data_IF_344646757423
#
_entry.id   IF_344646757423
#
_cell.length_a   1.000
_cell.length_b   1.000
_cell.length_c   1.000
_cell.angle_alpha   90.00
_cell.angle_beta   90.00
_cell.angle_gamma   90.00
#
_symmetry.space_group_name_H-M   'P 1'
#
loop_
_entity.id
_entity.type
_entity.pdbx_description
1 polymer ?
#
# COMPACT_ATOMS: atom_id res chain seq x y z
N UNK A 1 -7.20 -16.57 17.53
CA UNK A 1 -6.57 -16.91 16.43
C UNK A 1 -7.54 -17.04 15.56
N UNK A 2 -8.45 -18.65 15.29
CA UNK A 2 -8.57 -18.83 14.17
C UNK A 2 -10.60 -17.87 13.86
N UNK A 3 -11.15 -17.78 15.15
CA UNK A 3 -11.83 -16.61 15.20
C UNK A 3 -12.01 -15.16 14.62
N UNK A 4 -10.85 -15.01 14.74
CA UNK A 4 -10.40 -13.20 14.14
C UNK A 4 -10.68 -13.20 12.76
N UNK A 5 -9.59 -14.23 12.26
CA UNK A 5 -9.41 -14.29 10.65
C UNK A 5 -10.92 -14.99 10.24
N UNK A 6 -11.43 -15.13 10.48
CA UNK A 6 -13.03 -15.43 10.28
C UNK A 6 -13.80 -14.25 10.43
N UNK A 7 -13.71 -13.24 11.65
CA UNK A 7 -14.37 -12.28 11.74
C UNK A 7 -14.74 -10.98 10.42
N UNK A 8 -14.08 -10.86 9.70
CA UNK A 8 -13.55 -10.15 8.87
C UNK A 8 -14.22 -10.39 7.52
N UNK A 9 -14.70 -12.22 7.21
CA UNK A 9 -15.28 -12.98 6.37
C UNK A 9 -16.60 -12.75 6.62
N UNK A 10 -16.73 -12.91 7.84
CA UNK A 10 -18.38 -13.54 8.46
C UNK A 10 -18.96 -11.82 8.13
N UNK A 11 -18.30 -10.64 8.80
CA UNK A 11 -18.19 -8.95 8.50
C UNK A 11 -18.79 -8.43 7.12
N UNK A 12 -17.97 -9.06 5.95
CA UNK A 12 -18.56 -8.91 4.78
C UNK A 12 -19.61 -9.93 4.35
N UNK A 13 -19.52 -10.83 4.93
CA UNK A 13 -21.08 -12.07 4.08
C UNK A 13 -22.46 -11.41 4.50
N UNK A 14 -22.27 -11.20 6.07
CA UNK A 14 -23.39 -10.76 6.65
C UNK A 14 -23.70 -8.88 6.18
N UNK A 15 -23.20 -8.30 5.68
CA UNK A 15 -23.15 -6.77 5.22
C UNK A 15 -23.58 -6.77 3.54
N UNK A 16 -23.10 -8.11 2.92
CA UNK A 16 -23.62 -8.43 1.68
C UNK A 16 -24.73 -9.25 2.03
N UNK A 17 -25.03 -9.71 2.68
CA UNK A 17 -26.74 -10.37 2.72
C UNK A 17 -27.38 -9.27 3.16
N UNK A 18 -27.23 -8.33 4.42
CA UNK A 18 -28.03 -6.77 4.63
C UNK A 18 -28.30 -6.03 3.03
N UNK A 19 -26.85 -6.37 2.19
CA UNK A 19 -27.12 -5.35 1.11
C UNK A 19 -28.60 -5.99 -0.33
N UNK A 20 -28.20 -7.31 -0.22
CA UNK A 20 -29.03 -8.12 -0.87
C UNK A 20 -30.42 -8.29 -0.74
N UNK A 21 -30.51 -8.37 0.63
CA UNK A 21 -32.26 -8.17 1.17
C UNK A 21 -32.84 -6.51 0.69
N UNK A 22 -31.82 -5.54 0.97
CA UNK A 22 -32.43 -4.16 0.46
C UNK A 22 -32.24 -3.92 -1.14
N UNK A 23 -32.19 -4.96 -1.71
CA UNK A 23 -31.88 -4.64 -3.40
C UNK A 23 -30.84 -4.23 -3.68
N UNK A 24 -29.91 -3.64 -3.09
CA UNK A 24 -28.53 -2.94 -3.33
C UNK A 24 -27.52 -3.48 -4.37
N UNK A 25 -27.67 -4.95 -4.72
CA UNK A 25 -26.74 -5.80 -5.60
C UNK A 25 -26.90 -5.74 -6.82
N UNK A 26 -26.26 -5.29 -7.80
CA UNK A 26 -26.53 -5.78 -9.04
C UNK A 26 -25.88 -7.00 -9.76
N UNK A 27 -26.39 -8.08 -10.30
CA UNK A 27 -25.75 -8.83 -10.45
C UNK A 27 -25.60 -8.83 -12.20
N UNK A 28 -26.62 -7.71 -12.54
CA UNK A 28 -26.15 -7.45 -14.37
C UNK A 28 -25.04 -7.72 -14.76
N UNK A 29 -23.48 -6.99 -14.51
CA UNK A 29 -22.66 -7.82 -15.07
C UNK A 29 -21.86 -9.09 -14.49
N UNK A 30 -22.53 -10.25 -13.73
CA UNK A 30 -22.14 -11.39 -13.26
C UNK A 30 -23.27 -11.62 -14.70
N UNK A 31 -24.06 -11.38 -15.26
CA UNK A 31 -25.20 -12.38 -16.39
C UNK A 31 -24.37 -12.18 -17.74
N UNK A 32 -23.85 -11.05 -18.05
CA UNK A 32 -22.95 -10.20 -19.03
C UNK A 32 -21.64 -10.98 -18.60
N UNK A 33 -20.87 -11.32 -17.60
CA UNK A 33 -19.39 -11.57 -17.97
C UNK A 33 -19.53 -12.99 -18.61
N UNK A 34 -18.21 -13.03 -19.53
CA UNK A 34 -17.60 -14.36 -20.39
C UNK A 34 -17.72 -15.43 -19.03
N UNK A 35 -17.75 -16.44 -19.02
CA UNK A 35 -17.08 -17.50 -18.33
C UNK A 35 -15.79 -17.87 -18.23
N UNK A 36 -15.15 -17.72 -19.77
CA UNK A 36 -13.44 -18.07 -19.44
C UNK A 36 -13.26 -17.19 -20.53
N UNK A 37 -12.13 -16.50 -20.13
CA UNK A 37 -11.05 -15.40 -21.06
C UNK A 37 -9.83 -15.82 -20.85
N UNK A 38 -8.99 -15.70 -22.17
CA UNK A 38 -7.52 -15.60 -21.98
C UNK A 38 -6.73 -14.07 -21.93
N UNK A 39 -6.60 -14.06 -20.93
CA UNK A 39 -5.46 -12.48 -21.07
C UNK A 39 -5.10 -12.23 -22.20
N UNK A 40 -4.81 -10.74 -22.88
CA UNK A 40 -4.36 -10.70 -24.22
C UNK A 40 -3.14 -10.14 -24.03
N UNK A 41 -2.23 -10.41 -24.10
CA UNK A 41 -0.79 -9.48 -24.15
C UNK A 41 -0.99 -8.22 -24.98
N UNK A 42 -0.57 -7.33 -24.53
CA UNK A 42 -0.05 -6.39 -25.49
C UNK A 42 -1.51 -5.40 -26.77
N UNK A 43 -2.33 -6.22 -25.66
CA UNK A 43 -3.60 -5.22 -26.50
C UNK A 43 -3.77 -3.85 -26.92
N UNK A 44 -3.06 -3.01 -26.01
CA UNK A 44 -3.47 -1.87 -26.27
C UNK A 44 -2.00 -1.64 -27.05
N UNK A 45 -1.18 -2.70 -27.62
CA UNK A 45 0.50 -2.14 -28.40
C UNK A 45 1.66 -1.85 -27.15
N UNK A 46 2.23 -1.32 -27.66
CA UNK A 46 3.47 -0.94 -27.06
C UNK A 46 3.53 1.23 -27.17
N UNK A 47 4.44 2.00 -26.70
CA UNK A 47 4.61 3.07 -26.78
C UNK A 47 5.18 3.47 -25.63
N UNK A 48 6.39 4.49 -26.12
CA UNK A 48 7.15 4.74 -25.16
C UNK A 48 7.60 6.50 -25.13
N UNK A 49 6.66 6.85 -24.98
CA UNK A 49 6.79 8.47 -25.04
C UNK A 49 7.59 9.22 -23.86
N UNK A 50 8.46 9.79 -24.29
CA UNK A 50 9.71 10.04 -23.29
C UNK A 50 9.21 10.64 -21.78
N UNK A 51 7.99 11.64 -21.78
CA UNK A 51 7.49 12.28 -20.97
C UNK A 51 6.80 11.39 -20.01
N UNK A 52 6.19 10.16 -20.47
CA UNK A 52 5.78 8.72 -19.83
C UNK A 52 6.92 8.24 -19.21
N UNK A 53 7.92 7.87 -19.78
CA UNK A 53 8.95 7.16 -19.13
C UNK A 53 9.80 8.33 -17.83
N UNK A 54 10.04 8.99 -18.04
CA UNK A 54 9.94 10.44 -16.71
C UNK A 54 8.86 10.55 -15.79
N UNK A 55 7.42 10.69 -16.25
CA UNK A 55 6.80 10.90 -15.26
C UNK A 55 6.49 9.18 -14.39
N UNK A 56 6.85 8.05 -15.23
CA UNK A 56 6.39 7.06 -14.28
C UNK A 56 7.69 6.27 -13.71
N UNK A 57 9.63 7.02 -13.59
CA UNK A 57 10.81 6.27 -13.61
C UNK A 57 10.30 7.26 -11.99
N UNK A 58 9.55 8.33 -11.76
CA UNK A 58 9.60 9.42 -11.00
C UNK A 58 8.58 8.46 -9.82
N UNK A 59 7.55 8.08 -10.31
CA UNK A 59 6.62 7.52 -9.82
C UNK A 59 7.04 6.19 -9.07
N UNK A 60 7.87 5.55 -9.82
CA UNK A 60 9.15 3.85 -9.38
C UNK A 60 9.60 4.21 -8.07
N UNK A 61 10.06 5.76 -8.03
CA UNK A 61 11.34 6.16 -6.82
C UNK A 61 10.70 5.82 -5.70
N UNK A 62 9.33 6.64 -6.24
CA UNK A 62 8.37 6.61 -5.04
C UNK A 62 7.68 5.55 -4.57
N UNK A 63 7.72 4.58 -5.16
CA UNK A 63 7.17 3.11 -4.76
C UNK A 63 8.14 3.03 -4.32
N UNK A 64 9.28 2.65 -4.69
CA UNK A 64 10.47 1.75 -4.18
C UNK A 64 10.60 2.04 -2.82
N UNK A 65 10.23 3.27 -2.09
CA UNK A 65 10.15 4.13 -0.80
C UNK A 65 8.90 3.53 -0.15
N UNK A 66 8.05 3.59 -0.56
CA UNK A 66 6.67 3.18 -0.22
C UNK A 66 7.07 1.76 -0.07
N UNK A 67 7.45 0.21 -1.03
CA UNK A 67 7.51 -0.63 -0.90
C UNK A 67 8.20 -1.50 0.02
N UNK A 68 9.35 -0.52 0.35
CA UNK A 68 10.81 -0.75 1.39
C UNK A 68 10.37 -0.66 3.10
N UNK A 69 9.07 0.32 3.03
CA UNK A 69 8.35 0.91 4.55
C UNK A 69 7.25 -0.23 4.45
N UNK A 70 6.63 -1.03 3.23
CA UNK A 70 5.92 -1.98 3.98
C UNK A 70 6.58 -3.18 4.06
N UNK A 71 7.90 -3.57 3.76
CA UNK A 71 8.65 -4.61 4.21
C UNK A 71 8.94 -4.59 5.51
N UNK A 72 9.80 -3.48 5.76
CA UNK A 72 9.97 -3.00 7.02
C UNK A 72 8.92 -3.20 8.01
N UNK A 73 7.44 -2.73 7.78
CA UNK A 73 5.96 -3.11 8.44
C UNK A 73 6.39 -4.85 8.87
N UNK A 74 5.91 -5.45 7.29
CA UNK A 74 5.90 -6.67 7.56
C UNK A 74 6.71 -7.55 8.45
N UNK A 75 8.13 -7.14 8.25
CA UNK A 75 9.22 -7.53 9.02
C UNK A 75 8.50 -7.82 10.86
N UNK A 76 8.40 -6.16 11.18
CA UNK A 76 8.04 -5.98 12.49
C UNK A 76 6.92 -7.36 12.77
N UNK A 77 5.53 -7.39 11.90
CA UNK A 77 3.99 -8.30 12.00
C UNK A 77 4.40 -9.47 11.71
N UNK A 78 5.59 -9.41 10.98
CA UNK A 78 5.86 -11.06 11.06
C UNK A 78 7.21 -11.78 12.19
N UNK A 79 7.88 -10.93 13.19
CA UNK A 79 9.18 -11.04 14.07
C UNK A 79 10.33 -11.14 13.51
N UNK A 80 10.34 -10.85 11.73
CA UNK A 80 11.47 -11.31 11.38
C UNK A 80 12.82 -9.96 10.96
N UNK A 81 13.99 -10.13 11.16
CA UNK A 81 14.91 -8.90 11.15
C UNK A 81 14.78 -8.88 9.15
N UNK A 82 14.63 -7.95 8.69
CA UNK A 82 14.93 -7.35 7.17
C UNK A 82 16.13 -6.38 7.12
N UNK A 83 16.53 -7.67 6.31
CA UNK A 83 17.98 -7.30 5.86
C UNK A 83 18.09 -6.28 4.59
N UNK A 84 19.12 -6.03 3.97
CA UNK A 84 19.08 -5.34 2.94
C UNK A 84 19.01 -6.10 1.46
N UNK A 85 19.19 -8.00 1.70
CA UNK A 85 18.76 -8.74 0.57
C UNK A 85 17.76 -9.06 0.47
N UNK A 86 16.11 -8.95 1.82
CA UNK A 86 15.26 -9.08 1.33
C UNK A 86 14.59 -7.71 0.48
N UNK A 87 15.32 -6.60 1.35
CA UNK A 87 14.65 -4.86 0.34
C UNK A 87 14.85 -5.26 -1.19
N UNK A 88 16.05 -5.81 -1.21
CA UNK A 88 16.58 -5.99 -2.85
C UNK A 88 15.64 -7.02 -3.13
N UNK A 89 15.30 -8.21 -2.93
CA UNK A 89 14.40 -9.38 -3.55
C UNK A 89 13.06 -9.06 -3.86
N UNK A 90 12.16 -8.13 -2.75
CA UNK A 90 11.17 -7.29 -2.85
C UNK A 90 10.73 -5.96 -3.89
N UNK A 91 11.93 -5.20 -3.65
CA UNK A 91 11.59 -4.33 -4.93
C UNK A 91 11.99 -4.97 -6.16
N UNK A 92 13.13 -6.08 -6.12
CA UNK A 92 12.67 -6.48 -7.75
C UNK A 92 11.21 -7.60 -8.19
N UNK A 93 10.90 -8.23 -7.30
CA UNK A 93 9.80 -8.85 -7.53
C UNK A 93 8.50 -7.85 -7.90
N UNK A 94 8.63 -6.81 -7.38
CA UNK A 94 7.35 -5.39 -7.78
C UNK A 94 7.76 -5.25 -8.95
N UNK A 95 9.10 -4.63 -9.26
CA UNK A 95 9.50 -4.02 -10.70
C UNK A 95 9.17 -5.32 -11.92
N UNK A 96 9.47 -6.17 -11.71
CA UNK A 96 9.37 -7.72 -12.39
C UNK A 96 7.90 -7.95 -12.87
N UNK A 97 7.42 -8.00 -11.55
CA UNK A 97 5.96 -7.95 -11.35
C UNK A 97 5.10 -6.87 -12.26
N UNK A 98 5.57 -5.99 -12.14
CA UNK A 98 4.47 -4.51 -13.23
C UNK A 98 4.94 -4.51 -14.08
N UNK A 99 6.46 -5.07 -14.82
CA UNK A 99 6.89 -5.14 -16.26
C UNK A 99 5.89 -6.29 -16.85
N UNK A 100 5.58 -7.69 -16.20
CA UNK A 100 4.67 -8.74 -16.59
C UNK A 100 3.17 -8.07 -16.45
N UNK A 101 2.53 -7.11 -16.04
CA UNK A 101 1.27 -6.22 -15.69
C UNK A 101 1.24 -5.84 -17.27
N UNK A 102 2.35 -5.23 -17.42
CA UNK A 102 2.55 -3.96 -18.39
C UNK A 102 2.21 -4.67 -19.82
N UNK A 103 2.64 -5.94 -19.95
CA UNK A 103 2.57 -7.27 -21.33
C UNK A 103 1.22 -7.44 -21.03
N UNK A 104 0.94 -7.37 -19.92
CA UNK A 104 -0.38 -8.38 -19.21
C UNK A 104 -1.76 -6.82 -20.07
N UNK A 105 -1.60 -5.42 -20.06
CA UNK A 105 -1.87 -4.65 -20.49
C UNK A 105 -2.96 -4.48 -19.65
N UNK A 106 -2.18 -4.17 -18.03
CA UNK A 106 -3.18 -3.54 -16.67
C UNK A 106 -2.11 -2.80 -16.01
N UNK A 107 -2.45 -2.43 -15.28
CA UNK A 107 -1.73 -1.21 -14.42
C UNK A 107 -0.76 -1.66 -13.74
N UNK A 108 0.62 -1.25 -13.32
CA UNK A 108 1.28 -1.43 -12.48
C UNK A 108 1.34 -1.45 -11.08
N UNK A 109 1.85 -2.08 -10.51
CA UNK A 109 1.51 -2.65 -9.14
C UNK A 109 2.90 -2.70 -8.01
N UNK A 110 2.54 -2.36 -7.01
CA UNK A 110 3.55 -2.50 -5.70
C UNK A 110 2.63 -3.64 -4.51
N UNK A 111 3.92 -3.62 -3.74
CA UNK A 111 3.13 -4.62 -2.34
C UNK A 111 1.98 -4.48 -1.66
N UNK A 112 1.13 -5.10 -1.66
CA UNK A 112 -0.53 -4.22 -0.67
C UNK A 112 -0.02 -5.02 0.24
N UNK A 113 0.29 -3.51 0.94
CA UNK A 113 0.28 -2.74 2.13
C UNK A 113 -0.73 -2.87 3.62
N UNK A 114 -2.64 -3.16 3.08
CA UNK A 114 -3.32 -3.65 3.90
C UNK A 114 -3.15 -4.95 4.22
N UNK A 115 -2.61 -5.97 3.59
CA UNK A 115 -2.20 -7.73 4.10
C UNK A 115 -1.39 -7.56 5.36
N UNK A 116 -0.49 -6.73 5.54
CA UNK A 116 0.08 -6.78 6.72
C UNK A 116 -0.77 -6.45 7.95
N UNK A 117 -2.10 -5.84 7.94
CA UNK A 117 -3.03 -5.73 8.80
C UNK A 117 -3.73 -7.04 8.90
N UNK A 118 -4.02 -8.07 7.97
CA UNK A 118 -4.72 -9.14 7.78
C UNK A 118 -3.59 -9.84 8.52
N UNK A 119 -2.28 -10.16 8.16
CA UNK A 119 -1.12 -10.62 8.91
C UNK A 119 -1.26 -11.19 10.23
N UNK A 120 -1.23 -9.13 11.15
CA UNK A 120 -1.21 -9.05 12.13
C UNK A 120 -2.56 -9.37 13.29
N UNK A 121 -3.92 -9.57 12.40
CA UNK A 121 -4.95 -9.84 13.00
C UNK A 121 -5.11 -11.48 12.58
N UNK A 122 -4.37 -11.96 11.89
CA UNK A 122 -5.19 -13.67 11.28
C UNK A 122 -3.62 -14.58 12.32
N UNK A 123 -2.56 -13.75 12.30
CA UNK A 123 -1.38 -14.66 12.87
C UNK A 123 -0.46 -15.60 11.75
N UNK A 124 -1.09 -15.76 10.24
CA UNK A 124 -0.89 -16.42 8.92
C UNK A 124 0.28 -15.77 8.47
N UNK A 125 1.37 -15.37 8.35
CA UNK A 125 2.41 -15.08 7.85
C UNK A 125 3.52 -16.35 6.92
N UNK A 126 2.50 -17.04 5.92
CA UNK A 126 3.16 -18.09 5.67
C UNK A 126 3.81 -17.86 4.34
N UNK A 127 4.61 -17.74 3.67
CA UNK A 127 4.87 -17.68 2.52
C UNK A 127 3.93 -18.88 1.38
N UNK A 128 4.10 -20.34 2.29
CA UNK A 128 3.64 -20.67 1.25
C UNK A 128 1.92 -20.66 0.89
N UNK A 129 1.59 -20.09 2.08
CA UNK A 129 -0.06 -19.68 1.83
C UNK A 129 -0.40 -18.28 0.80
N UNK A 130 0.60 -17.09 0.73
CA UNK A 130 0.61 -16.28 0.16
C UNK A 130 0.96 -16.92 -1.37
N UNK A 131 2.18 -17.59 -1.63
CA UNK A 131 2.06 -18.30 -3.05
C UNK A 131 0.72 -18.98 -3.66
N UNK A 132 0.54 -19.74 -2.73
CA UNK A 132 -0.99 -20.25 -3.02
C UNK A 132 -2.13 -19.19 -3.22
N UNK A 133 -2.26 -18.56 -2.83
CA UNK A 133 -3.15 -17.00 -2.46
C UNK A 133 -3.16 -16.86 -4.32
N UNK A 134 -1.98 -16.56 -4.67
CA UNK A 134 -1.35 -15.84 -5.57
C UNK A 134 -1.97 -16.74 -6.86
N UNK A 135 -1.42 -18.24 -7.04
CA UNK A 135 -1.90 -18.73 -7.88
C UNK A 135 -3.46 -19.33 -7.76
N UNK A 136 -4.43 -19.05 -6.95
CA UNK A 136 -6.18 -19.54 -7.27
C UNK A 136 -6.48 -17.64 -7.53
N UNK A 137 -5.47 -16.49 -7.66
CA UNK A 137 -5.75 -15.02 -7.68
C UNK A 137 -5.60 -14.99 -9.66
N UNK A 138 -4.58 -15.94 -9.85
CA UNK A 138 -4.22 -16.30 -11.54
C UNK A 138 -5.09 -17.16 -12.22
N UNK A 139 -5.83 -18.05 -11.55
CA UNK A 139 -7.07 -19.28 -12.04
C UNK A 139 -7.95 -18.53 -12.16
N UNK A 140 -8.17 -17.85 -10.63
CA UNK A 140 -9.22 -16.80 -10.91
C UNK A 140 -9.65 -15.85 -11.89
N UNK A 141 -8.73 -15.26 -12.48
CA UNK A 141 -7.99 -14.25 -13.38
C UNK A 141 -8.80 -14.73 -14.90
N UNK A 142 -8.91 -16.06 -15.08
CA UNK A 142 -9.03 -16.64 -16.39
C UNK A 142 -10.86 -16.88 -16.41
N UNK A 143 -10.88 -16.74 -15.07
CA UNK A 143 -12.81 -16.48 -15.41
C UNK A 143 -13.44 -15.52 -14.68
N UNK A 144 -14.43 -14.38 -15.82
CA UNK A 144 -14.51 -13.31 -15.43
C UNK A 144 -15.39 -12.58 -14.64
N UNK A 145 -16.27 -13.80 -14.47
CA UNK A 145 -16.94 -14.54 -13.80
C UNK A 145 -17.12 -14.21 -12.00
N UNK A 146 -15.88 -14.53 -11.99
CA UNK A 146 -15.60 -14.21 -10.43
C UNK A 146 -15.04 -12.46 -10.60
N UNK A 147 -14.78 -11.55 -11.10
CA UNK A 147 -14.35 -10.25 -10.98
C UNK A 147 -15.82 -9.69 -11.15
N UNK A 148 -16.86 -10.06 -11.89
CA UNK A 148 -17.82 -9.46 -11.63
C UNK A 148 -18.58 -9.43 -10.54
N UNK A 149 -18.45 -10.92 -9.89
CA UNK A 149 -18.97 -11.15 -8.57
C UNK A 149 -18.28 -10.79 -7.35
N UNK A 150 -17.35 -10.30 -7.48
CA UNK A 150 -16.25 -9.28 -6.13
C UNK A 150 -16.99 -8.03 -6.87
N UNK A 151 -17.00 -7.36 -8.18
CA UNK A 151 -17.54 -6.14 -8.29
C UNK A 151 -18.98 -5.68 -8.18
N UNK A 152 -19.95 -6.76 -8.02
CA UNK A 152 -21.38 -7.10 -7.52
C UNK A 152 -21.33 -6.71 -6.08
N UNK A 153 -20.12 -6.55 -4.85
CA UNK A 153 -19.99 -6.44 -4.01
C UNK A 153 -20.28 -5.07 -3.55
N UNK A 154 -21.27 -4.56 -2.69
CA UNK A 154 -21.85 -2.98 -2.53
C UNK A 154 -20.39 -1.86 -1.47
N UNK A 155 -20.56 -0.99 -2.02
CA UNK A 155 -19.44 -0.35 -1.84
C UNK A 155 -19.47 0.02 -0.10
N UNK A 156 -20.84 0.14 0.84
CA UNK A 156 -20.10 0.20 1.96
C UNK A 156 -19.79 -1.33 2.53
N UNK A 157 -20.48 -2.25 2.29
CA UNK A 157 -19.81 -3.64 2.41
C UNK A 157 -18.28 -3.26 2.37
N UNK A 158 -17.65 -3.36 1.07
CA UNK A 158 -16.13 -3.20 1.23
C UNK A 158 -15.38 -1.97 1.92
N UNK A 159 -16.26 -0.68 1.89
CA UNK A 159 -15.87 0.55 2.54
C UNK A 159 -15.78 -0.47 4.41
N UNK A 160 -16.30 -1.00 4.86
CA UNK A 160 -16.24 -1.20 6.35
C UNK A 160 -15.28 -1.90 6.52
N UNK A 161 -14.88 -3.33 5.23
CA UNK A 161 -13.55 -4.01 5.53
C UNK A 161 -12.58 -3.30 5.27
N UNK A 162 -12.41 -2.44 4.35
CA UNK A 162 -11.54 -1.47 3.58
C UNK A 162 -11.08 -0.55 5.41
N UNK A 163 -12.35 0.08 5.75
CA UNK A 163 -11.84 0.75 7.26
C UNK A 163 -10.65 0.03 8.35
N UNK A 164 -11.73 -1.59 8.69
CA UNK A 164 -11.00 -1.97 9.57
C UNK A 164 -9.35 -2.16 8.55
N UNK A 165 -9.13 -1.90 7.54
CA UNK A 165 -7.60 -2.91 7.37
C UNK A 165 -6.49 -1.30 7.34
N UNK A 166 -7.23 -0.53 7.10
CA UNK A 166 -6.15 0.92 7.21
C UNK A 166 -6.19 1.19 8.43
N UNK A 167 -6.75 0.79 9.26
CA UNK A 167 -7.42 0.96 10.89
C UNK A 167 -5.75 0.32 11.33
N UNK A 168 -5.66 -0.77 10.83
CA UNK A 168 -4.58 -2.10 11.18
C UNK A 168 -3.07 -1.05 10.59
N UNK A 169 -2.94 -0.65 9.10
CA UNK A 169 -2.24 -0.14 8.73
C UNK A 169 -1.58 0.89 9.62
N UNK A 170 -2.81 2.09 10.10
CA UNK A 170 -1.90 3.13 11.09
C UNK A 170 -1.43 2.77 11.94
N UNK A 171 -2.03 1.65 12.77
CA UNK A 171 -1.66 0.46 14.03
C UNK A 171 -0.07 0.45 13.52
N UNK A 172 0.12 -0.26 12.60
CA UNK A 172 1.43 -0.42 12.32
C UNK A 172 2.30 0.61 12.19
N UNK A 173 2.07 1.44 11.22
CA UNK A 173 2.55 2.67 11.31
C UNK A 173 2.68 3.42 12.53
N UNK A 174 2.57 3.49 13.02
CA UNK A 174 2.15 4.41 14.36
C UNK A 174 3.45 3.26 15.91
N UNK A 175 3.59 1.87 15.24
CA UNK A 175 4.44 1.14 15.99
C UNK A 175 5.84 1.21 15.38
N UNK A 176 6.07 1.45 13.86
CA UNK A 176 7.22 2.37 13.32
C UNK A 176 8.04 3.32 13.53
N UNK A 177 6.94 4.42 13.80
CA UNK A 177 7.33 5.42 14.15
C UNK A 177 7.53 5.56 15.98
N UNK A 178 7.17 4.47 16.55
CA UNK A 178 7.59 4.36 18.44
C UNK A 178 9.42 4.03 18.39
N UNK A 179 9.82 2.87 17.16
CA UNK A 179 11.22 2.69 17.11
C UNK A 179 12.24 3.56 16.47
N UNK A 180 11.63 4.95 16.22
CA UNK A 180 12.65 6.40 15.99
C UNK A 180 12.83 6.94 16.76
N UNK A 181 14.22 7.54 16.88
CA UNK A 181 14.82 7.95 18.35
C UNK A 181 13.48 9.08 18.49
N UNK A 182 13.58 9.60 19.66
CA UNK A 182 12.79 10.51 20.12
C UNK A 182 13.74 11.54 20.04
N UNK A 183 13.81 12.71 19.29
CA UNK A 183 14.46 14.10 19.41
C UNK A 183 13.56 14.61 18.64
N UNK A 184 14.53 16.12 18.97
CA UNK A 184 13.23 17.35 18.55
C UNK A 184 13.22 17.11 16.43
N UNK A 185 14.65 17.08 16.20
CA UNK A 185 14.61 16.71 14.70
C UNK A 185 14.12 15.73 13.95
N UNK A 186 13.60 15.06 14.99
CA UNK A 186 12.65 13.44 14.13
C UNK A 186 11.48 14.08 14.30
N UNK A 187 11.12 14.60 15.28
CA UNK A 187 9.80 15.17 15.80
C UNK A 187 9.52 15.97 14.22
N UNK A 188 10.47 16.68 14.33
CA UNK A 188 10.21 17.81 13.09
C UNK A 188 9.87 17.31 11.94
N UNK A 189 10.77 16.07 11.31
CA UNK A 189 10.67 15.82 10.07
C UNK A 189 9.28 14.79 10.28
N UNK A 190 9.27 14.32 10.93
CA UNK A 190 7.50 13.15 11.46
C UNK A 190 6.46 14.38 10.47
N UNK A 191 6.13 15.58 12.06
CA UNK A 191 5.40 16.74 11.88
C UNK A 191 5.25 17.31 10.40
N UNK A 192 6.36 17.62 9.73
CA UNK A 192 6.41 18.24 8.54
C UNK A 192 5.70 17.03 7.68
N UNK A 193 6.24 16.45 7.49
CA UNK A 193 6.11 15.23 6.09
C UNK A 193 4.83 14.65 6.21
N UNK A 194 4.22 14.59 7.22
CA UNK A 194 2.80 13.50 7.76
C UNK A 194 1.99 15.36 7.44
N UNK A 195 1.92 16.28 8.14
CA UNK A 195 1.13 17.37 7.59
C UNK A 195 0.98 18.01 6.26
N UNK A 196 1.97 17.42 5.35
CA UNK A 196 2.62 18.44 4.16
C UNK A 196 1.72 17.15 3.25
N UNK A 197 1.68 15.88 3.56
CA UNK A 197 1.26 15.09 2.61
C UNK A 197 -0.14 15.28 3.35
N UNK A 198 -1.01 15.18 4.16
CA UNK A 198 -1.93 15.28 4.48
C UNK A 198 -2.69 16.93 3.55
N UNK A 199 -1.80 17.77 3.81
CA UNK A 199 -2.47 19.06 3.37
C UNK A 199 -3.14 18.93 1.70
N UNK A 200 -1.80 18.16 0.84
CA UNK A 200 -2.14 17.84 -0.36
C UNK A 200 -3.17 16.67 -0.71
N UNK A 201 -3.24 15.92 0.16
CA UNK A 201 -4.67 15.10 0.01
C UNK A 201 -5.88 15.29 0.17
N UNK A 202 -5.77 16.05 1.30
CA UNK A 202 -7.44 17.11 1.96
C UNK A 202 -7.39 18.25 0.95
N UNK A 203 -6.37 19.28 0.41
CA UNK A 203 -6.14 20.14 -0.32
C UNK A 203 -5.77 19.88 -1.71
N UNK A 204 -6.03 19.28 -2.78
CA UNK A 204 -5.42 19.03 -3.97
C UNK A 204 -5.49 20.96 -4.62
N UNK A 205 -6.21 21.13 -4.20
CA UNK A 205 -6.01 23.23 -4.98
C UNK A 205 -4.60 23.68 -4.89
N UNK A 206 -3.87 23.18 -4.04
CA UNK A 206 -2.51 23.97 -3.39
C UNK A 206 -1.34 23.86 -4.44
N UNK A 207 -1.90 23.28 -5.01
CA UNK A 207 -0.87 22.51 -6.07
C UNK A 207 -1.65 23.76 -7.71
N UNK A 208 -2.63 23.83 -7.79
CA UNK A 208 -3.67 24.90 -9.24
C UNK A 208 -2.64 25.02 -9.87
N UNK A 209 -2.10 26.11 -8.80
CA UNK A 209 -0.90 26.96 -9.68
C UNK A 209 0.75 26.56 -10.06
N UNK A 210 1.07 25.28 -9.94
CA UNK A 210 1.58 24.00 -10.38
C UNK A 210 2.02 24.01 -12.04
N UNK A 211 3.24 24.17 -12.63
CA UNK A 211 3.03 23.40 -13.97
C UNK A 211 2.63 22.08 -13.83
N UNK A 212 2.22 21.51 -14.82
CA UNK A 212 1.48 20.30 -14.78
C UNK A 212 2.25 19.19 -14.27
N UNK A 213 3.29 19.11 -15.00
CA UNK A 213 4.60 18.25 -14.46
C UNK A 213 4.70 17.92 -12.96
N UNK A 214 4.44 19.13 -12.23
CA UNK A 214 4.79 18.82 -10.62
C UNK A 214 3.12 18.70 -10.18
N UNK A 215 2.33 19.15 -10.69
CA UNK A 215 1.44 18.27 -10.38
C UNK A 215 0.79 17.00 -10.14
N UNK A 216 1.16 16.16 -11.04
CA UNK A 216 1.26 15.10 -11.64
C UNK A 216 2.32 14.32 -10.27
N UNK A 217 3.80 14.76 -10.27
CA UNK A 217 4.44 14.30 -9.45
C UNK A 217 4.13 14.22 -8.03
N UNK A 218 3.16 15.76 -7.43
CA UNK A 218 3.26 15.79 -6.02
C UNK A 218 2.09 15.81 -5.90
N UNK A 219 0.99 15.68 -6.70
CA UNK A 219 -0.22 15.16 -6.45
C UNK A 219 -1.34 14.01 -5.16
N UNK A 220 0.30 13.08 -4.67
CA UNK A 220 0.07 12.29 -4.04
C UNK A 220 0.41 12.91 -3.18
N UNK A 221 -0.30 12.53 -1.69
CA UNK A 221 0.08 13.36 -0.46
C UNK A 221 1.44 12.39 0.40
N UNK A 222 1.11 10.76 -0.64
CA UNK A 222 1.99 9.45 0.05
C UNK A 222 3.62 10.53 -0.40
N UNK A 223 3.76 10.75 -1.80
CA UNK A 223 4.81 11.26 -2.95
C UNK A 223 5.31 12.36 -1.95
N UNK A 224 4.55 13.58 -1.60
CA UNK A 224 5.08 14.67 -1.25
C UNK A 224 5.66 14.56 0.54
N UNK A 225 5.16 13.94 1.37
CA UNK A 225 5.60 13.40 2.69
C UNK A 225 6.71 12.40 2.65
N UNK A 226 6.57 11.28 1.87
CA UNK A 226 7.93 11.32 1.19
C UNK A 226 9.11 11.46 1.16
N UNK A 227 9.31 12.52 0.30
CA UNK A 227 10.10 13.34 -0.21
C UNK A 227 10.48 14.57 0.89
N UNK A 228 9.61 15.09 0.84
CA UNK A 228 10.15 15.66 2.57
C UNK A 228 10.57 14.93 3.38
N UNK A 229 10.26 14.12 3.75
CA UNK A 229 11.05 12.87 4.83
C UNK A 229 11.98 12.70 4.44
N UNK A 230 12.39 12.10 3.63
CA UNK A 230 13.86 12.37 2.95
C UNK A 230 14.63 13.23 2.54
N UNK A 231 14.10 14.73 1.93
CA UNK A 231 14.75 15.80 1.81
C UNK A 231 15.33 16.06 3.23
N UNK A 232 14.13 16.58 4.49
CA UNK A 232 14.24 16.59 5.81
C UNK A 232 15.33 16.40 6.24
N UNK A 233 15.48 14.94 6.43
CA UNK A 233 16.49 13.77 6.76
C UNK A 233 18.30 14.12 6.36
N UNK A 234 17.84 14.27 5.22
CA UNK A 234 19.33 14.66 4.51
C UNK A 234 19.94 15.95 5.21
N UNK A 235 19.07 16.98 4.91
CA UNK A 235 19.39 18.49 4.98
C UNK A 235 19.31 18.68 6.81
N UNK A 236 18.52 18.39 7.37
CA UNK A 236 18.82 18.78 9.29
C UNK A 236 20.09 17.78 9.55
N UNK A 237 20.69 18.53 10.13
CA UNK A 237 21.92 17.93 10.79
C UNK A 237 21.60 16.45 12.03
N UNK A 238 22.13 15.68 12.16
CA UNK A 238 21.96 14.53 13.07
C UNK A 238 22.03 15.40 14.39
N UNK A 239 21.11 15.10 15.50
CA UNK A 239 21.20 15.32 16.89
C UNK A 239 22.32 15.13 17.38
N UNK A 240 23.59 15.29 17.77
CA UNK A 240 24.37 15.16 18.47
C UNK A 240 24.05 14.54 20.36
N UNK A 241 23.96 13.05 20.65
CA UNK A 241 23.99 12.70 21.38
C UNK A 241 25.05 13.05 22.75
N UNK A 242 23.96 14.48 23.32
CA UNK A 242 24.74 15.14 24.54
C UNK A 242 24.62 13.90 25.47
N UNK A 243 25.78 13.03 25.47
CA UNK A 243 25.84 11.83 26.41
C UNK A 243 26.19 12.51 28.17
N UNK A 244 25.50 13.76 28.73
CA UNK A 244 25.76 14.90 29.25
C UNK A 244 24.93 14.52 30.22
N UNK A 245 24.56 13.50 30.88
CA UNK A 245 23.44 13.36 31.86
C UNK A 245 23.01 11.96 33.08
N UNK A 246 24.32 11.71 32.95
CA UNK A 246 24.55 10.72 34.51
C UNK A 246 26.09 10.32 35.30
N UNK A 247 25.94 11.57 35.61
CA UNK A 247 27.43 11.47 36.36
C UNK A 247 27.09 12.59 37.56
N UNK A 248 26.04 12.46 38.45
CA UNK A 248 25.73 13.44 39.44
C UNK A 248 24.58 12.96 40.30
N UNK A 249 24.87 12.07 40.52
CA UNK A 249 23.78 11.41 41.67
C UNK A 249 24.13 10.13 41.81
N UNK A 250 25.80 10.46 42.80
CA UNK A 250 25.61 9.48 43.93
C UNK A 250 27.02 10.20 44.37
N UNK A 251 26.12 11.33 45.59
CA UNK A 251 26.98 11.39 46.63
C UNK A 251 25.53 11.84 47.71
#
# INVERSE_FOLDING_TARGET
YKRQAAAIVIGMMTGYLVCLAMGWVSFEGVKQAQTFAIPQPLHFGLAFPISGIIGMSIAYLVTIVESSGNFLALGNATKTEITGRHLRGGVLADGLGSALAAIMSTTPFSSFSQNIGVISLTGVASRHVVALTGVLLALAGLFPVFGALIVSIPLPVLGGAGLMMFAMIIAAGIQMLDKVARSKRNGLIIAISIGCGLAVTTRPELLDKLPHFFKEVLGSGITVGSLLALILNLVLPEDKVCLLYTSDAAD
#
